data_IF_137452836833
#
_entry.id   IF_137452836833
#
_cell.length_a   1.000
_cell.length_b   1.000
_cell.length_c   1.000
_cell.angle_alpha   90.00
_cell.angle_beta   90.00
_cell.angle_gamma   90.00
#
_symmetry.space_group_name_H-M   'P 1'
#
loop_
_entity.id
_entity.type
_entity.pdbx_description
1 polymer ?
#
# COMPACT_ATOMS: atom_id res chain seq x y z
N UNK A 1 7.12 5.93 5.89
CA UNK A 1 5.82 5.41 6.38
C UNK A 1 4.81 5.61 7.53
N UNK A 2 3.57 5.55 7.05
CA UNK A 2 2.59 5.66 7.98
C UNK A 2 1.18 5.36 7.22
N UNK A 3 -0.07 5.21 8.21
CA UNK A 3 -1.21 4.90 7.82
C UNK A 3 -1.52 6.44 7.06
N UNK A 4 -1.87 6.53 5.75
CA UNK A 4 -2.27 7.83 5.45
C UNK A 4 -4.16 7.48 4.57
N UNK A 5 -4.75 6.36 5.66
CA UNK A 5 -6.13 6.30 5.18
C UNK A 5 -6.87 6.51 3.77
N UNK A 6 -5.94 6.14 2.69
CA UNK A 6 -5.72 6.51 1.13
C UNK A 6 -5.59 4.90 0.07
N UNK A 7 -6.25 5.29 -0.67
CA UNK A 7 -6.02 3.92 -1.19
C UNK A 7 -5.47 4.35 -3.19
N UNK A 8 -4.32 3.90 -3.26
CA UNK A 8 -3.97 4.08 -4.25
C UNK A 8 -4.06 3.26 -5.62
N UNK A 9 -4.83 1.84 -5.55
CA UNK A 9 -4.83 1.07 -6.07
C UNK A 9 -3.91 0.49 -6.76
N UNK A 10 -4.45 -0.66 -7.66
CA UNK A 10 -3.60 -1.25 -8.50
C UNK A 10 -3.23 -1.24 -10.01
N UNK A 11 -2.98 0.36 -10.30
CA UNK A 11 -3.34 0.68 -11.93
C UNK A 11 -1.53 1.46 -11.82
N UNK A 12 -0.53 1.01 -12.19
CA UNK A 12 0.39 1.53 -12.67
C UNK A 12 0.47 3.19 -12.78
N UNK A 13 0.96 4.14 -11.98
CA UNK A 13 0.94 5.36 -11.89
C UNK A 13 2.16 6.44 -12.37
N UNK A 14 3.31 6.33 -13.43
CA UNK A 14 4.30 6.69 -13.94
C UNK A 14 5.15 6.42 -12.96
N UNK A 15 6.39 6.32 -11.86
CA UNK A 15 7.37 6.25 -11.34
C UNK A 15 6.57 6.08 -9.61
N UNK A 16 5.92 6.50 -9.66
CA UNK A 16 5.00 7.11 -8.09
C UNK A 16 4.40 5.63 -7.90
N UNK A 17 3.50 4.83 -8.58
CA UNK A 17 3.30 3.85 -7.93
C UNK A 17 2.83 2.65 -9.22
N UNK A 18 3.28 1.34 -8.62
CA UNK A 18 3.77 0.07 -9.09
C UNK A 18 2.04 -0.32 -9.48
N UNK A 19 2.21 -1.75 -10.47
CA UNK A 19 1.30 -2.51 -10.66
C UNK A 19 0.91 -3.13 -9.76
N UNK A 20 1.24 -3.01 -8.48
CA UNK A 20 1.30 -4.44 -7.43
C UNK A 20 0.17 -4.10 -6.51
N UNK A 21 -0.27 -2.61 -6.22
CA UNK A 21 -1.11 -2.16 -5.35
C UNK A 21 -2.39 -3.18 -5.12
N UNK A 22 -3.46 -2.73 -4.28
CA UNK A 22 -4.72 -3.36 -3.98
C UNK A 22 -5.70 -2.63 -4.25
N UNK A 23 -6.53 -3.03 -5.11
CA UNK A 23 -8.18 -2.40 -5.75
C UNK A 23 -8.16 -1.00 -6.28
N UNK A 24 -9.23 -0.34 -6.17
CA UNK A 24 -9.05 1.20 -7.24
C UNK A 24 -8.57 2.60 -6.14
N UNK A 25 -8.03 3.50 -6.89
CA UNK A 25 -7.80 4.37 -6.34
C UNK A 25 -9.05 5.43 -5.45
N UNK A 26 -8.91 5.80 -4.79
CA UNK A 26 -10.19 7.22 -4.16
C UNK A 26 -9.22 8.40 -4.12
N UNK A 27 -10.15 9.58 -3.75
CA UNK A 27 -10.26 10.33 -3.83
C UNK A 27 -9.00 11.18 -2.93
N UNK A 28 -8.83 10.50 -1.46
CA UNK A 28 -7.41 10.85 -0.77
C UNK A 28 -6.49 10.14 -1.50
N UNK A 29 -6.57 8.67 -1.69
CA UNK A 29 -5.43 8.15 -3.28
C UNK A 29 -4.98 9.13 -4.41
N UNK A 30 -5.79 9.68 -5.25
CA UNK A 30 -5.63 10.45 -5.93
C UNK A 30 -4.82 11.91 -4.83
N UNK A 31 -4.82 12.09 -4.32
CA UNK A 31 -4.21 13.10 -3.32
C UNK A 31 -3.23 12.89 -3.28
N UNK A 32 -2.71 11.95 -2.36
CA UNK A 32 -1.55 11.30 -1.96
C UNK A 32 -0.63 11.39 -3.06
N UNK A 33 -0.99 10.59 -4.05
CA UNK A 33 -0.47 10.08 -5.38
C UNK A 33 0.41 11.28 -6.10
N UNK A 34 -0.94 12.69 -6.05
CA UNK A 34 -0.29 14.34 -6.38
C UNK A 34 0.42 14.55 -5.60
N UNK A 35 0.72 14.68 -4.51
CA UNK A 35 1.85 14.71 -3.56
C UNK A 35 2.86 14.29 -3.54
N UNK A 36 2.72 12.65 -3.63
CA UNK A 36 3.77 11.80 -4.36
C UNK A 36 4.46 12.25 -5.18
N UNK A 37 4.18 12.61 -6.86
CA UNK A 37 4.54 13.15 -7.89
C UNK A 37 5.53 14.26 -7.84
N UNK A 38 5.02 15.55 -7.15
CA UNK A 38 5.08 16.67 -6.35
C UNK A 38 6.82 16.56 -5.64
N UNK A 39 6.94 15.67 -4.97
CA UNK A 39 8.34 15.56 -3.95
C UNK A 39 8.95 14.27 -4.46
N UNK A 40 8.84 13.97 -5.47
CA UNK A 40 9.68 13.07 -6.54
C UNK A 40 9.71 11.37 -5.32
N UNK A 41 8.53 10.74 -5.18
CA UNK A 41 8.30 9.77 -4.01
C UNK A 41 7.91 8.82 -4.69
N UNK A 42 7.91 7.53 -4.85
CA UNK A 42 7.59 6.37 -4.70
C UNK A 42 6.84 5.53 -3.61
N UNK A 43 5.97 4.92 -4.07
CA UNK A 43 4.78 3.93 -3.18
C UNK A 43 5.16 2.70 -3.50
N UNK A 44 6.69 2.68 -2.56
CA UNK A 44 7.35 1.19 -2.27
C UNK A 44 6.74 0.06 -2.46
N UNK A 45 5.66 -0.18 -1.69
CA UNK A 45 4.98 -1.24 -1.32
C UNK A 45 3.57 -1.83 -2.29
N UNK A 46 4.08 -0.46 -3.37
CA UNK A 46 2.42 -1.28 -4.66
C UNK A 46 3.70 -1.55 -5.62
N UNK A 47 5.09 -1.93 -5.52
CA UNK A 47 5.84 -2.53 -6.82
C UNK A 47 6.32 -3.65 -6.40
N UNK A 48 6.22 -4.45 -5.90
CA UNK A 48 6.66 -5.26 -5.45
C UNK A 48 5.24 -6.40 -5.97
N UNK A 49 5.87 -7.51 -6.48
CA UNK A 49 4.66 -8.44 -6.57
C UNK A 49 4.58 -9.46 -5.25
N UNK A 50 3.26 -9.41 -4.53
CA UNK A 50 3.24 -9.77 -3.23
C UNK A 50 1.71 -11.06 -2.98
N UNK A 51 2.47 -12.01 -2.73
CA UNK A 51 0.79 -13.21 -2.67
C UNK A 51 -0.56 -11.98 -1.46
N UNK A 52 -1.74 -12.26 -2.12
CA UNK A 52 -2.75 -11.25 -1.66
C UNK A 52 -2.64 -11.08 -0.56
N UNK A 53 -2.81 -12.09 0.90
CA UNK A 53 -2.76 -11.88 2.03
C UNK A 53 -1.71 -10.56 2.47
N UNK A 54 -0.31 -10.19 2.18
CA UNK A 54 0.86 -9.31 2.39
C UNK A 54 0.27 -8.30 1.48
N UNK A 55 -0.88 -7.72 1.31
CA UNK A 55 -1.11 -6.74 0.25
C UNK A 55 -2.17 -5.08 1.45
N UNK A 56 -3.11 -5.96 1.74
CA UNK A 56 -4.04 -5.17 3.00
C UNK A 56 -3.64 -5.06 4.17
N UNK A 57 -3.84 -4.17 4.81
CA UNK A 57 -3.33 -3.62 6.44
C UNK A 57 -4.26 -3.71 7.64
N UNK A 58 -5.54 -3.42 6.75
CA UNK A 58 -6.89 -3.48 7.26
C UNK A 58 -8.14 -4.23 6.19
N UNK A 59 -8.94 -4.45 7.57
CA UNK A 59 -10.04 -5.43 7.12
C UNK A 59 -11.06 -5.04 7.83
N UNK A 60 -11.95 -4.50 7.55
CA UNK A 60 -13.45 -4.29 7.55
C UNK A 60 -14.06 -5.31 8.26
N UNK A 61 -14.58 -4.94 9.47
CA UNK A 61 -15.96 -5.52 10.29
C UNK A 61 -16.95 -6.63 9.64
N UNK A 62 -16.69 -7.89 9.86
CA UNK A 62 -17.15 -8.95 9.31
C UNK A 62 -16.23 -9.28 8.00
N UNK A 63 -15.12 -9.26 7.70
CA UNK A 63 -14.12 -8.91 6.19
C UNK A 63 -14.49 -9.27 5.34
N UNK A 64 -15.41 -8.03 4.98
CA UNK A 64 -16.40 -7.84 3.93
C UNK A 64 -15.49 -7.26 2.86
N UNK A 65 -14.15 -6.29 3.49
CA UNK A 65 -13.28 -5.56 2.49
C UNK A 65 -12.05 -5.36 3.31
N UNK A 66 -10.93 -5.34 2.63
CA UNK A 66 -9.63 -5.31 2.30
C UNK A 66 -8.75 -4.26 2.16
N UNK A 67 -8.44 -3.62 3.13
CA UNK A 67 -8.14 -2.20 2.61
C UNK A 67 -6.38 -2.16 2.46
N UNK A 68 -5.40 -1.12 1.89
CA UNK A 68 -4.05 -1.28 1.65
C UNK A 68 -4.54 0.40 1.91
N UNK A 69 -3.99 0.88 3.21
CA UNK A 69 -3.59 1.82 3.44
C UNK A 69 -2.57 3.04 4.19
N UNK A 70 -1.59 1.78 4.80
CA UNK A 70 -0.32 1.98 5.25
C UNK A 70 0.81 1.87 3.47
N UNK A 71 1.56 2.84 3.75
CA UNK A 71 2.20 2.88 2.55
C UNK A 71 3.93 3.27 3.26
N UNK A 72 4.61 2.40 2.10
CA UNK A 72 6.26 2.88 2.44
C UNK A 72 6.72 4.00 1.55
N UNK A 73 6.82 4.95 1.77
CA UNK A 73 7.37 6.36 0.41
C UNK A 73 8.26 6.42 0.80
N UNK A 74 9.10 6.34 -0.21
CA UNK A 74 10.60 6.39 -0.40
C UNK A 74 10.64 7.30 -1.47
N UNK A 75 12.00 8.16 -1.81
CA UNK A 75 12.76 9.23 -2.45
C UNK A 75 13.21 8.27 -3.59
N UNK A 76 12.67 8.94 -4.85
CA UNK A 76 13.05 8.11 -6.38
C UNK A 76 14.16 7.33 -6.41
N UNK A 77 15.08 8.42 -6.17
CA UNK A 77 16.42 7.69 -6.14
C UNK A 77 17.23 6.53 -5.66
N UNK A 78 16.28 6.58 -4.43
CA UNK A 78 16.31 4.91 -3.48
C UNK A 78 15.52 4.06 -4.35
N UNK A 79 14.75 4.07 -5.42
CA UNK A 79 14.00 2.88 -5.33
C UNK A 79 14.40 1.15 -5.54
N UNK A 80 15.59 1.80 -6.16
CA UNK A 80 16.65 0.32 -6.23
C UNK A 80 17.02 0.01 -5.26
N UNK A 81 17.05 0.08 -4.25
CA UNK A 81 17.94 -0.09 -2.94
C UNK A 81 16.73 -1.04 -2.19
N UNK A 82 15.35 -0.32 -2.66
CA UNK A 82 14.24 -1.61 -1.88
C UNK A 82 14.30 -3.07 -2.32
N UNK A 83 14.38 -3.66 -2.04
CA UNK A 83 14.28 -5.13 -2.23
C UNK A 83 13.26 -5.69 -1.97
N UNK A 84 12.11 -5.36 -0.93
CA UNK A 84 10.92 -5.77 -0.90
C UNK A 84 10.24 -5.14 0.12
N UNK A 85 8.80 -4.54 -0.28
CA UNK A 85 8.19 -4.16 0.95
C UNK A 85 6.70 -4.97 1.18
N UNK A 86 6.40 -4.99 2.19
CA UNK A 86 5.09 -6.07 2.24
C UNK A 86 4.51 -6.31 3.50
N UNK A 87 3.06 -6.23 3.81
CA UNK A 87 2.89 -6.18 4.78
C UNK A 87 2.66 -7.54 5.79
N UNK A 88 3.14 -7.82 7.17
CA UNK A 88 2.56 -8.50 7.93
C UNK A 88 1.56 -8.93 8.87
N UNK A 89 0.49 -10.20 7.94
CA UNK A 89 -0.70 -10.14 8.34
C UNK A 89 -0.83 -11.10 9.93
N UNK A 90 -1.47 -9.97 11.00
CA UNK A 90 -1.12 -10.40 11.92
C UNK A 90 -1.79 -12.10 11.82
N UNK A 91 -0.57 -12.65 12.78
CA UNK A 91 -1.00 -14.21 12.87
C UNK A 91 -2.72 -14.97 13.38
N UNK A 92 -3.33 -15.32 12.93
CA UNK A 92 -4.83 -15.20 13.03
C UNK A 92 -4.92 -16.01 14.79
N UNK A 93 -3.45 -16.17 15.38
CA UNK A 93 -3.83 -17.08 16.87
C UNK A 93 -4.40 -16.01 18.21
N UNK A 94 -4.23 -14.76 17.68
CA UNK A 94 -4.04 -13.93 19.03
C UNK A 94 -5.47 -12.50 19.04
N UNK A 95 -6.24 -12.51 18.21
CA UNK A 95 -7.98 -12.55 18.01
C UNK A 95 -8.85 -13.50 18.86
N UNK A 96 -8.37 -14.61 18.82
CA UNK A 96 -9.65 -15.23 19.61
C UNK A 96 -9.38 -15.22 21.16
N UNK A 97 -9.74 -14.26 22.17
CA UNK A 97 -9.76 -14.22 23.14
C UNK A 97 -11.65 -13.96 23.47
N UNK A 98 -12.15 -14.87 24.14
CA UNK A 98 -13.61 -14.65 24.33
C UNK A 98 -14.09 -13.55 25.23
#
# INVERSE_FOLDING_TARGET
MGDFNAKVGARRIGNTVGSHGLGEINERGEMLVGWCQENDLVVANTWFENHPRRKWTWISPGDKYRNQIDYVLIQSRFRNAVLSAKTMPVQSRLWKRP
#
